data_IF_052441991371
#
_entry.id   IF_052441991371
#
_cell.length_a   1.000
_cell.length_b   1.000
_cell.length_c   1.000
_cell.angle_alpha   90.00
_cell.angle_beta   90.00
_cell.angle_gamma   90.00
#
_symmetry.space_group_name_H-M   'P 1'
#
loop_
_entity.id
_entity.type
_entity.pdbx_description
1 polymer ?
#
# COMPACT_ATOMS: atom_id res chain seq x y z
N UNK A 1 9.31 24.60 35.15
CA UNK A 1 10.14 23.57 36.53
C UNK A 1 9.30 22.38 36.52
N UNK A 2 9.09 21.83 35.79
CA UNK A 2 8.45 20.14 35.91
C UNK A 2 9.46 19.46 37.09
N UNK A 3 8.66 18.94 38.05
CA UNK A 3 8.76 18.37 39.45
C UNK A 3 8.43 16.65 38.93
N UNK A 4 9.57 15.96 38.61
CA UNK A 4 9.38 14.58 38.16
C UNK A 4 9.58 13.66 39.61
N UNK A 5 8.36 13.20 39.90
CA UNK A 5 8.64 12.78 41.81
C UNK A 5 9.13 10.81 41.24
N UNK A 6 10.13 10.44 41.74
CA UNK A 6 10.78 9.42 41.19
C UNK A 6 10.21 8.38 42.77
N UNK A 7 9.26 7.30 42.53
CA UNK A 7 8.85 6.41 43.04
C UNK A 7 9.23 5.07 42.65
N UNK A 8 10.46 4.71 43.46
CA UNK A 8 11.16 3.22 43.30
C UNK A 8 10.18 2.23 43.43
N UNK A 9 9.89 1.62 42.18
CA UNK A 9 9.64 0.18 41.95
C UNK A 9 10.28 -1.13 41.63
N UNK A 10 11.03 -1.89 42.40
CA UNK A 10 11.62 -2.48 42.27
C UNK A 10 10.68 -3.83 41.25
N UNK A 11 9.85 -3.67 39.98
CA UNK A 11 9.14 -4.93 39.75
C UNK A 11 9.86 -5.11 38.14
N UNK A 12 10.04 -6.06 38.18
CA UNK A 12 10.70 -6.78 36.94
C UNK A 12 9.43 -6.93 35.63
N UNK A 13 9.28 -5.78 34.91
CA UNK A 13 8.42 -5.89 34.33
C UNK A 13 8.84 -6.68 32.59
N UNK A 14 8.66 -8.03 32.76
CA UNK A 14 8.49 -8.42 31.06
C UNK A 14 8.11 -7.49 30.53
N UNK A 15 8.66 -6.74 29.56
CA UNK A 15 8.38 -6.37 28.42
C UNK A 15 7.90 -7.04 27.19
N UNK A 16 6.68 -7.48 27.23
CA UNK A 16 6.23 -8.47 25.90
C UNK A 16 6.15 -6.84 24.56
N UNK A 17 7.59 -7.12 24.09
CA UNK A 17 7.43 -6.11 22.16
C UNK A 17 6.40 -7.17 21.98
N UNK A 18 5.45 -6.81 21.20
CA UNK A 18 4.50 -6.87 20.26
C UNK A 18 5.15 -6.29 18.91
N UNK A 19 6.16 -6.70 18.06
CA UNK A 19 6.80 -6.22 17.10
C UNK A 19 5.17 -6.14 16.02
N UNK A 20 4.94 -5.10 15.61
CA UNK A 20 3.89 -4.96 14.65
C UNK A 20 4.58 -4.53 13.16
N UNK A 21 5.21 -5.87 12.20
CA UNK A 21 5.53 -5.82 10.77
C UNK A 21 4.68 -4.84 9.79
N UNK A 22 4.32 -3.58 10.28
CA UNK A 22 3.44 -2.87 9.17
C UNK A 22 4.22 -2.96 7.86
N UNK A 23 4.27 -3.72 6.71
CA UNK A 23 5.04 -3.71 5.69
C UNK A 23 4.80 -2.53 4.85
N UNK A 24 5.70 -1.26 4.14
CA UNK A 24 5.68 -0.48 4.02
C UNK A 24 5.39 -0.18 2.13
N UNK A 25 4.35 0.54 1.72
CA UNK A 25 4.30 0.54 0.20
C UNK A 25 5.80 0.12 -0.42
N UNK A 26 6.86 0.87 -0.18
CA UNK A 26 7.74 0.82 -0.92
C UNK A 26 8.47 -0.58 -0.73
N UNK A 27 8.11 -1.57 0.25
CA UNK A 27 8.94 -3.07 0.31
C UNK A 27 7.78 -3.83 -0.77
N UNK A 28 6.36 -3.61 -0.82
CA UNK A 28 5.55 -4.27 -2.13
C UNK A 28 6.41 -3.58 -3.34
N UNK A 29 6.46 -2.36 -3.27
CA UNK A 29 7.31 -1.95 -4.88
C UNK A 29 8.60 -2.20 -5.05
N UNK A 30 9.20 -2.28 -4.08
CA UNK A 30 10.99 -2.93 -4.48
C UNK A 30 10.34 -4.42 -4.29
N UNK A 31 9.70 -5.16 -4.13
CA UNK A 31 9.02 -7.12 -4.20
C UNK A 31 9.04 -6.84 -5.65
N UNK A 32 7.86 -6.44 -6.09
CA UNK A 32 7.56 -6.39 -7.40
C UNK A 32 8.31 -5.56 -8.68
N UNK A 33 9.58 -5.17 -8.45
CA UNK A 33 9.90 -4.78 -9.10
C UNK A 33 11.36 -5.48 -9.41
N UNK A 34 11.55 -6.52 -8.76
CA UNK A 34 12.58 -7.87 -8.67
C UNK A 34 11.87 -9.16 -9.21
N UNK A 35 10.76 -9.47 -9.29
CA UNK A 35 10.00 -10.37 -9.13
C UNK A 35 8.57 -10.50 -9.74
N UNK A 36 8.31 -11.19 -10.76
CA UNK A 36 6.59 -10.67 -11.65
C UNK A 36 5.73 -12.22 -11.27
N UNK A 37 4.94 -12.00 -10.83
CA UNK A 37 3.70 -13.04 -11.01
C UNK A 37 2.83 -13.74 -12.42
N UNK A 38 3.68 -15.01 -13.15
CA UNK A 38 3.31 -14.70 -14.08
C UNK A 38 3.61 -14.76 -14.93
N UNK A 39 3.03 -14.68 -16.79
CA UNK A 39 3.51 -15.06 -18.00
C UNK A 39 3.55 -12.72 -18.50
N UNK A 40 2.15 -12.04 -17.64
CA UNK A 40 2.04 -10.75 -18.52
C UNK A 40 2.90 -9.76 -17.32
N UNK A 41 3.07 -8.50 -17.42
CA UNK A 41 3.85 -7.77 -16.58
C UNK A 41 2.95 -7.27 -15.15
N UNK A 42 3.22 -7.28 -14.06
CA UNK A 42 2.53 -6.81 -13.22
C UNK A 42 2.13 -5.46 -12.58
N UNK A 43 1.30 -4.85 -12.58
CA UNK A 43 0.26 -3.36 -12.64
C UNK A 43 -0.19 -3.28 -10.56
N UNK A 44 0.27 -2.39 -10.36
CA UNK A 44 -0.06 -1.11 -9.30
C UNK A 44 -0.94 -1.01 -9.73
N UNK A 45 -2.30 -1.12 -8.86
CA UNK A 45 -3.63 0.32 -9.01
C UNK A 45 -3.35 1.28 -7.80
N UNK A 46 -3.02 2.37 -8.32
CA UNK A 46 -2.33 3.63 -8.08
C UNK A 46 -3.45 5.09 -7.50
N UNK A 47 -3.74 5.38 -6.12
CA UNK A 47 -4.46 6.66 -6.05
C UNK A 47 -3.88 7.45 -6.06
N UNK A 48 -3.84 9.03 -6.56
CA UNK A 48 -3.24 10.30 -6.40
C UNK A 48 -4.22 10.78 -5.42
N UNK A 49 -4.00 10.94 -4.01
CA UNK A 49 -5.30 11.42 -3.12
C UNK A 49 -4.60 13.10 -2.45
N UNK A 50 -5.33 13.52 -1.76
CA UNK A 50 -4.80 14.56 -1.06
C UNK A 50 -3.38 14.36 -0.22
N UNK A 51 -2.74 13.56 0.10
CA UNK A 51 -1.98 12.97 0.75
C UNK A 51 -0.44 12.36 -0.06
N UNK A 52 -0.46 12.36 -1.24
CA UNK A 52 -0.04 11.81 -1.92
C UNK A 52 -0.53 10.42 -2.74
N UNK A 53 -0.11 9.56 -3.78
CA UNK A 53 -0.21 8.40 -4.22
C UNK A 53 -0.43 7.33 -3.50
N UNK A 54 -1.34 6.71 -3.28
CA UNK A 54 -1.74 5.55 -2.65
C UNK A 54 -1.75 4.22 -3.31
N UNK A 55 -0.63 2.95 -2.99
CA UNK A 55 -0.77 2.13 -3.98
C UNK A 55 -1.53 1.29 -3.05
N UNK A 56 -3.17 0.64 -4.12
CA UNK A 56 -4.18 -0.07 -3.40
C UNK A 56 -4.06 -1.06 -3.29
N UNK A 57 -3.35 -1.52 -4.70
CA UNK A 57 -3.75 -3.38 -5.34
C UNK A 57 -2.82 -3.48 -6.38
N UNK A 58 -2.17 -4.61 -6.34
CA UNK A 58 -1.39 -5.25 -6.95
C UNK A 58 -1.94 -6.07 -7.63
N UNK A 59 -1.76 -5.83 -9.29
CA UNK A 59 -2.65 -6.84 -10.17
C UNK A 59 -2.15 -7.51 -10.97
N UNK A 60 -2.00 -9.09 -11.07
CA UNK A 60 -1.33 -9.93 -11.52
C UNK A 60 -2.02 -11.63 -11.69
N UNK A 61 -1.63 -11.83 -12.69
CA UNK A 61 -1.87 -13.61 -12.74
C UNK A 61 -3.15 -13.86 -13.60
N UNK A 62 -3.44 -12.89 -14.44
CA UNK A 62 -4.31 -12.57 -15.35
C UNK A 62 -3.33 -12.66 -16.91
N UNK A 63 -4.28 -13.50 -17.94
CA UNK A 63 -3.84 -13.27 -19.52
C UNK A 63 -3.06 -11.56 -19.88
N UNK A 64 -3.78 -10.74 -19.84
CA UNK A 64 -3.53 -9.79 -19.54
C UNK A 64 -3.76 -8.58 -18.54
N UNK A 65 -2.83 -8.55 -17.98
CA UNK A 65 -3.15 -8.39 -16.35
C UNK A 65 -3.15 -6.50 -16.26
N UNK A 66 -2.54 -5.91 -17.31
CA UNK A 66 -2.57 -4.38 -17.53
C UNK A 66 -3.77 -3.82 -18.17
N UNK A 67 -4.67 -4.92 -19.17
CA UNK A 67 -5.85 -4.58 -19.61
C UNK A 67 -6.83 -4.76 -18.27
N UNK A 68 -7.15 -5.37 -16.75
CA UNK A 68 -7.63 -5.42 -15.64
C UNK A 68 -7.61 -4.26 -15.33
N UNK A 69 -6.43 -3.67 -15.03
CA UNK A 69 -5.93 -2.29 -14.22
C UNK A 69 -6.38 -1.31 -14.79
N UNK A 70 -6.20 -1.15 -16.34
CA UNK A 70 -7.32 0.00 -17.17
C UNK A 70 -8.50 -0.11 -16.58
N UNK A 71 -9.21 -1.63 -17.01
CA UNK A 71 -10.71 -1.85 -16.69
C UNK A 71 -10.93 -0.93 -15.71
N UNK A 72 -10.01 -1.40 -14.19
CA UNK A 72 -10.45 -0.70 -12.88
C UNK A 72 -10.02 0.86 -12.96
N UNK A 73 -9.17 1.34 -13.43
CA UNK A 73 -9.03 3.06 -13.61
C UNK A 73 -10.08 3.44 -14.27
N UNK A 74 -10.38 3.05 -15.30
CA UNK A 74 -11.70 3.66 -16.06
C UNK A 74 -13.09 3.67 -15.23
N UNK A 75 -13.37 2.61 -14.94
CA UNK A 75 -14.41 2.35 -13.87
C UNK A 75 -14.39 3.69 -12.41
N UNK A 76 -13.41 3.90 -11.61
CA UNK A 76 -13.00 4.61 -10.25
C UNK A 76 -13.04 6.22 -11.00
N UNK A 77 -12.58 6.15 -12.46
CA UNK A 77 -12.43 7.77 -12.78
C UNK A 77 -13.46 8.32 -13.87
N UNK A 78 -14.58 7.30 -13.78
CA UNK A 78 -15.40 7.71 -14.75
C UNK A 78 -16.96 8.19 -13.91
N UNK A 79 -17.04 7.78 -12.69
CA UNK A 79 -17.90 8.07 -11.98
C UNK A 79 -17.34 8.53 -10.00
N UNK A 80 -17.67 9.72 -9.60
CA UNK A 80 -16.88 10.09 -8.34
C UNK A 80 -17.62 8.57 -7.07
N UNK A 81 -18.62 8.88 -7.51
CA UNK A 81 -19.45 7.89 -6.04
C UNK A 81 -18.96 6.48 -6.30
N UNK A 82 -17.98 5.97 -7.48
CA UNK A 82 -17.64 4.51 -7.18
C UNK A 82 -16.51 5.08 -6.61
N UNK A 83 -15.93 5.98 -5.64
CA UNK A 83 -15.03 6.10 -5.02
C UNK A 83 -15.36 7.08 -3.38
N UNK A 84 -14.87 6.35 -2.14
CA UNK A 84 -15.47 6.87 -0.98
C UNK A 84 -14.57 8.14 -0.80
N UNK A 85 -13.39 8.58 -1.46
CA UNK A 85 -12.50 9.02 -0.98
C UNK A 85 -11.55 10.02 -2.33
N UNK A 86 -11.99 11.65 -3.01
CA UNK A 86 -11.90 11.75 -3.70
C UNK A 86 -10.25 11.52 -4.43
N UNK A 87 -9.84 11.68 -5.15
CA UNK A 87 -8.48 11.19 -6.04
C UNK A 87 -8.57 10.71 -7.40
N UNK A 88 -7.21 11.06 -8.17
CA UNK A 88 -7.61 10.53 -9.47
C UNK A 88 -6.40 8.95 -9.65
N UNK A 89 -7.26 8.10 -10.36
CA UNK A 89 -6.48 6.25 -9.98
C UNK A 89 -5.62 6.02 -11.35
N UNK A 90 -4.53 5.24 -11.32
CA UNK A 90 -3.70 5.09 -12.61
C UNK A 90 -3.50 4.23 -12.28
N UNK A 91 -2.96 3.12 -13.27
CA UNK A 91 -2.24 2.03 -13.32
C UNK A 91 -0.59 2.29 -13.80
N UNK A 92 0.31 1.64 -13.32
CA UNK A 92 1.77 1.83 -13.29
C UNK A 92 2.03 0.33 -13.09
N UNK A 93 2.74 0.17 -14.32
CA UNK A 93 3.68 -1.31 -14.33
C UNK A 93 4.78 -1.47 -13.21
N UNK A 94 4.76 -2.52 -12.54
CA UNK A 94 5.58 -2.91 -11.84
C UNK A 94 6.95 -3.50 -12.20
N UNK A 95 7.25 -3.95 -13.03
CA UNK A 95 7.80 -4.99 -13.78
C UNK A 95 8.15 -5.17 -15.16
N UNK A 96 8.71 -5.82 -16.00
CA UNK A 96 9.14 -5.84 -17.38
C UNK A 96 8.90 -7.47 -17.55
#
# INVERSE_FOLDING_TARGET
MLKIIFASFAGFIVGVTVSVFAADASDVQTFFASNKVGNSPDFAFVKDGVAGPDHLITIHGYGNDGAVCRTLVEEYNSDESSSVIPGEYKCVQLNE
#
